data_IF_212825208149
#
_entry.id   IF_212825208149
#
_cell.length_a   1.000
_cell.length_b   1.000
_cell.length_c   1.000
_cell.angle_alpha   90.00
_cell.angle_beta   90.00
_cell.angle_gamma   90.00
#
_symmetry.space_group_name_H-M   'P 1'
#
loop_
_entity.id
_entity.type
_entity.pdbx_description
1 polymer ?
#
# COMPACT_ATOMS: atom_id res chain seq x y z
N UNK A 1 66.20 -1.57 -0.05
CA UNK A 1 65.40 -1.13 0.46
C UNK A 1 64.19 -1.34 0.23
N UNK A 2 63.97 -2.84 -0.29
CA UNK A 2 62.48 -3.25 -0.97
C UNK A 2 61.63 -4.20 -0.41
N UNK A 3 62.78 -5.21 0.51
CA UNK A 3 62.37 -6.24 1.59
C UNK A 3 61.07 -5.62 2.85
N UNK A 4 61.94 -4.76 2.86
CA UNK A 4 60.83 -3.50 4.19
C UNK A 4 59.53 -3.39 3.88
N UNK A 5 58.63 -3.14 2.58
CA UNK A 5 57.51 -2.72 2.19
C UNK A 5 56.88 -3.94 1.27
N UNK A 6 57.87 -5.11 1.24
CA UNK A 6 57.28 -6.31 0.86
C UNK A 6 55.69 -6.78 1.36
N UNK A 7 56.56 -6.97 3.52
CA UNK A 7 56.08 -7.69 4.07
C UNK A 7 54.40 -6.35 4.66
N UNK A 8 55.04 -4.89 4.56
CA UNK A 8 53.76 -4.02 5.14
C UNK A 8 52.74 -4.37 4.06
N UNK A 9 53.15 -4.37 2.98
CA UNK A 9 51.91 -4.67 1.86
C UNK A 9 51.01 -6.07 2.30
N UNK A 10 51.83 -7.03 2.44
CA UNK A 10 51.10 -8.43 2.76
C UNK A 10 49.90 -8.06 3.91
N UNK A 11 50.53 -7.28 5.03
CA UNK A 11 50.26 -7.34 6.15
C UNK A 11 48.63 -6.51 5.83
N UNK A 12 48.74 -5.40 5.50
CA UNK A 12 47.51 -4.31 4.85
C UNK A 12 46.90 -5.34 4.36
N UNK A 13 47.07 -6.06 2.97
CA UNK A 13 46.05 -6.83 2.65
C UNK A 13 45.63 -7.63 2.82
N UNK A 14 46.28 -8.47 3.91
CA UNK A 14 45.41 -9.18 4.80
C UNK A 14 44.12 -8.37 5.65
N UNK A 15 44.92 -7.66 6.52
CA UNK A 15 43.75 -6.52 7.62
C UNK A 15 43.00 -5.98 6.68
N UNK A 16 42.80 -5.73 5.61
CA UNK A 16 42.16 -5.50 4.52
C UNK A 16 40.90 -6.29 4.16
N UNK A 17 41.44 -7.69 3.58
CA UNK A 17 40.69 -8.68 3.54
C UNK A 17 39.63 -9.36 4.77
N UNK A 18 40.53 -9.66 6.20
CA UNK A 18 39.84 -9.48 7.41
C UNK A 18 38.84 -8.52 7.47
N UNK A 19 38.83 -7.40 7.81
CA UNK A 19 37.97 -6.50 7.93
C UNK A 19 36.88 -6.54 6.75
N UNK A 20 37.25 -6.78 5.87
CA UNK A 20 36.29 -6.97 4.89
C UNK A 20 35.09 -7.43 4.95
N UNK A 21 35.18 -9.27 5.08
CA UNK A 21 35.16 -10.24 5.64
C UNK A 21 33.87 -9.65 7.04
N UNK A 22 34.10 -9.46 8.04
CA UNK A 22 33.98 -8.97 9.22
C UNK A 22 32.76 -7.92 8.98
N UNK A 23 33.03 -6.85 8.21
CA UNK A 23 32.17 -6.30 7.45
C UNK A 23 30.87 -6.64 6.98
N UNK A 24 31.11 -7.19 5.74
CA UNK A 24 30.12 -8.02 5.16
C UNK A 24 29.43 -8.49 6.24
N UNK A 25 30.07 -9.46 6.72
CA UNK A 25 29.49 -10.98 7.77
C UNK A 25 28.34 -9.76 8.84
N UNK A 26 28.33 -8.54 9.22
CA UNK A 26 27.86 -7.69 10.29
C UNK A 26 26.78 -6.94 9.34
N UNK A 27 27.09 -6.74 8.16
CA UNK A 27 26.06 -6.23 7.55
C UNK A 27 25.06 -6.80 6.69
N UNK A 28 25.33 -8.56 6.27
CA UNK A 28 24.69 -9.02 5.76
C UNK A 28 23.11 -9.61 7.30
N UNK A 29 24.14 -9.35 8.38
CA UNK A 29 23.45 -9.86 10.03
C UNK A 29 22.13 -9.14 9.81
N UNK A 30 22.98 -7.48 10.01
CA UNK A 30 22.16 -6.54 9.96
C UNK A 30 20.82 -6.15 9.04
N UNK A 31 21.59 -6.76 7.88
CA UNK A 31 20.40 -6.51 7.10
C UNK A 31 19.54 -7.34 7.15
N UNK A 32 19.96 -9.00 7.58
CA UNK A 32 18.68 -10.00 7.88
C UNK A 32 17.93 -9.42 8.94
N UNK A 33 18.34 -8.95 10.22
CA UNK A 33 17.78 -8.54 11.41
C UNK A 33 16.63 -7.55 10.85
N UNK A 34 17.02 -6.20 10.35
CA UNK A 34 16.58 -5.63 9.68
C UNK A 34 15.17 -6.20 8.98
N UNK A 35 15.02 -6.61 7.64
CA UNK A 35 14.32 -7.73 6.92
C UNK A 35 13.27 -8.22 8.58
N UNK A 36 14.13 -9.05 9.11
CA UNK A 36 13.23 -9.56 9.37
C UNK A 36 12.04 -8.59 10.71
N UNK A 37 12.83 -7.35 10.95
CA UNK A 37 11.93 -6.40 11.98
C UNK A 37 10.71 -6.16 10.62
N UNK A 38 11.68 -5.78 10.04
CA UNK A 38 9.81 -4.88 8.88
C UNK A 38 9.14 -5.96 8.65
N UNK A 39 9.41 -7.29 8.17
CA UNK A 39 8.43 -8.42 8.37
C UNK A 39 7.66 -8.24 9.59
N UNK A 40 8.34 -8.77 10.94
CA UNK A 40 7.05 -9.08 12.04
C UNK A 40 6.41 -7.47 12.40
N UNK A 41 6.86 -6.24 12.01
CA UNK A 41 6.28 -4.88 12.13
C UNK A 41 4.97 -5.20 11.12
N UNK A 42 5.07 -5.45 10.03
CA UNK A 42 4.17 -5.14 9.38
C UNK A 42 2.91 -6.27 9.45
N UNK A 43 3.39 -7.46 10.12
CA UNK A 43 2.20 -8.39 10.38
C UNK A 43 1.81 -7.97 11.66
N UNK A 44 2.78 -7.28 12.64
CA UNK A 44 1.66 -7.08 13.84
C UNK A 44 1.36 -5.58 13.28
N UNK A 45 1.69 -4.62 12.97
CA UNK A 45 0.56 -3.56 12.38
C UNK A 45 -1.06 -3.91 11.13
N UNK A 46 -0.82 -5.08 10.81
CA UNK A 46 -1.80 -5.39 9.78
C UNK A 46 -2.53 -6.43 10.68
N UNK A 47 -2.12 -6.84 11.38
CA UNK A 47 -2.95 -7.53 12.21
C UNK A 47 -3.89 -6.58 13.58
N UNK A 48 -3.31 -5.71 14.14
CA UNK A 48 -4.04 -4.94 15.21
C UNK A 48 -5.03 -3.83 13.91
N UNK A 49 -4.39 -3.41 12.33
CA UNK A 49 -6.08 -3.06 11.80
C UNK A 49 -6.85 -3.80 11.64
N UNK A 50 -6.38 -5.01 11.81
CA UNK A 50 -7.27 -6.22 11.09
C UNK A 50 -8.96 -6.44 12.20
N UNK A 51 -8.01 -6.44 13.54
CA UNK A 51 -8.41 -6.26 14.59
C UNK A 51 -9.66 -5.31 15.05
N UNK A 52 -8.67 -3.94 14.64
CA UNK A 52 -9.06 -2.70 14.94
C UNK A 52 -10.37 -2.39 13.88
N UNK A 53 -10.16 -2.79 12.39
CA UNK A 53 -11.56 -2.91 11.60
C UNK A 53 -12.69 -3.84 12.13
N UNK A 54 -12.48 -5.11 12.94
CA UNK A 54 -13.78 -6.26 13.31
C UNK A 54 -14.21 -5.32 14.33
N UNK A 55 -13.72 -4.37 15.41
CA UNK A 55 -14.10 -3.77 15.98
C UNK A 55 -14.92 -2.67 16.00
N UNK A 56 -14.59 -1.76 14.70
CA UNK A 56 -15.69 -0.91 14.37
C UNK A 56 -16.75 -1.67 13.27
N UNK A 57 -16.51 -2.58 13.46
CA UNK A 57 -17.70 -3.35 12.66
C UNK A 57 -17.63 -3.69 10.94
N UNK A 58 -16.71 -2.90 10.82
CA UNK A 58 -16.16 -3.03 9.52
C UNK A 58 -15.52 -3.50 8.91
N UNK A 59 -16.56 -4.82 7.84
CA UNK A 59 -15.74 -5.72 7.21
C UNK A 59 -13.98 -5.29 6.41
N UNK A 60 -12.93 -6.30 6.83
CA UNK A 60 -11.71 -5.81 6.39
C UNK A 60 -11.91 -5.80 4.86
N UNK A 61 -11.95 -5.45 4.15
CA UNK A 61 -12.02 -5.26 2.52
C UNK A 61 -10.60 -5.70 2.11
N UNK A 62 -10.19 -7.22 1.89
CA UNK A 62 -9.07 -7.63 1.28
C UNK A 62 -8.60 -6.74 0.08
N UNK A 63 -7.67 -5.74 0.32
CA UNK A 63 -7.18 -5.12 -0.70
C UNK A 63 -6.42 -6.39 -1.79
N UNK A 64 -6.86 -6.89 -2.86
CA UNK A 64 -6.47 -7.67 -3.60
C UNK A 64 -5.21 -6.65 -4.49
N UNK A 65 -4.45 -7.00 -4.30
CA UNK A 65 -2.98 -6.46 -4.68
C UNK A 65 -3.57 -6.96 -6.45
N UNK A 66 -4.25 -6.50 -7.05
CA UNK A 66 -4.37 -6.40 -8.61
C UNK A 66 -3.49 -5.56 -9.07
N UNK A 67 -2.25 -5.90 -10.06
CA UNK A 67 -1.28 -4.96 -10.92
C UNK A 67 -2.06 -4.04 -11.78
N UNK A 68 -2.49 -3.18 -11.11
CA UNK A 68 -2.62 -1.67 -11.75
C UNK A 68 -1.85 -0.55 -11.16
N UNK A 69 -0.77 -0.24 -11.53
CA UNK A 69 0.36 0.45 -10.81
C UNK A 69 -0.57 1.81 -11.09
N UNK A 70 -1.37 2.00 -11.88
CA UNK A 70 -1.72 4.11 -12.06
C UNK A 70 -3.51 3.59 -10.75
N UNK A 71 -3.93 2.63 -10.67
CA UNK A 71 -5.21 2.67 -9.99
C UNK A 71 -4.97 3.15 -8.54
N UNK A 72 -3.63 2.66 -7.57
CA UNK A 72 -3.47 3.14 -6.51
C UNK A 72 -3.25 4.74 -6.02
N UNK A 73 -2.60 5.39 -6.93
CA UNK A 73 -2.39 6.63 -7.32
C UNK A 73 -3.44 7.55 -8.31
N UNK A 74 -4.43 7.00 -8.76
CA UNK A 74 -5.86 7.34 -9.33
C UNK A 74 -6.24 7.42 -7.14
N UNK A 75 -7.21 7.29 -6.76
CA UNK A 75 -7.69 6.72 -5.88
C UNK A 75 -6.86 7.94 -4.71
N UNK A 76 -5.58 8.20 -4.47
CA UNK A 76 -5.02 8.79 -3.42
C UNK A 76 -5.27 10.03 -4.00
N UNK A 77 -5.20 10.78 -5.61
CA UNK A 77 -5.70 12.08 -6.34
C UNK A 77 -7.49 12.13 -5.77
N UNK A 78 -7.75 10.83 -5.72
CA UNK A 78 -9.35 11.53 -5.71
C UNK A 78 -9.83 11.67 -4.25
N UNK A 79 -9.00 10.52 -3.57
CA UNK A 79 -9.02 10.83 -1.91
C UNK A 79 -8.61 12.55 -1.43
N UNK A 80 -7.21 13.10 -2.32
CA UNK A 80 -7.35 14.72 -1.98
C UNK A 80 -8.40 15.53 -2.83
N UNK A 81 -8.84 15.37 -3.56
CA UNK A 81 -10.11 15.77 -4.61
C UNK A 81 -11.43 16.21 -3.92
N UNK A 82 -11.16 15.21 -3.33
CA UNK A 82 -12.91 14.93 -2.01
C UNK A 82 -12.53 15.99 -1.16
N UNK A 83 -10.94 15.93 -0.61
CA UNK A 83 -11.07 16.98 0.81
C UNK A 83 -10.72 18.32 0.56
N UNK A 84 -10.71 18.70 -1.14
CA UNK A 84 -10.47 20.44 -2.07
C UNK A 84 -12.23 20.66 -2.14
N UNK A 85 -13.26 19.43 -2.06
CA UNK A 85 -14.30 20.31 -2.43
C UNK A 85 -15.36 19.84 -1.61
N UNK A 86 -15.78 20.24 -0.55
CA UNK A 86 -17.33 19.26 0.23
C UNK A 86 -18.63 19.61 -0.20
N UNK A 87 -18.65 19.28 -1.63
CA UNK A 87 -19.63 19.39 -2.46
C UNK A 87 -19.66 18.39 -4.01
N UNK A 88 -18.47 18.30 -4.59
CA UNK A 88 -18.49 17.49 -5.37
C UNK A 88 -18.53 16.07 -5.21
N UNK A 89 -20.14 15.58 -5.62
CA UNK A 89 -20.10 13.61 -5.54
C UNK A 89 -18.88 13.31 -6.40
N UNK A 90 -18.05 12.47 -6.22
CA UNK A 90 -17.51 11.63 -6.90
C UNK A 90 -18.14 10.91 -8.12
N UNK A 91 -18.40 10.98 -8.79
CA UNK A 91 -19.24 9.73 -9.97
C UNK A 91 -18.68 8.69 -9.42
N UNK A 92 -19.21 7.87 -8.91
CA UNK A 92 -19.12 6.30 -8.30
C UNK A 92 -19.88 5.52 -9.20
N UNK A 93 -19.06 4.59 -10.02
CA UNK A 93 -19.50 3.90 -10.21
C UNK A 93 -20.36 2.73 -9.75
N UNK A 94 -21.43 3.15 -9.20
CA UNK A 94 -22.65 2.56 -8.02
C UNK A 94 -22.51 0.64 -8.70
N UNK A 95 -22.28 0.31 -8.43
CA UNK A 95 -22.80 -1.18 -8.66
C UNK A 95 -24.16 -1.34 -7.93
N UNK A 96 -25.43 -1.19 -8.70
CA UNK A 96 -26.35 -1.19 -8.38
C UNK A 96 -27.14 0.15 -8.28
N UNK A 97 -27.18 0.74 -9.51
CA UNK A 97 -27.89 1.61 -9.83
C UNK A 97 -29.59 1.62 -10.02
N UNK A 98 -30.27 1.53 -8.63
CA UNK A 98 -31.20 1.38 -8.49
C UNK A 98 -32.16 2.34 -9.02
N UNK A 99 -32.41 2.56 -9.70
CA UNK A 99 -33.23 3.67 -10.10
C UNK A 99 -34.62 3.63 -9.50
N UNK A 100 -34.92 4.91 -8.46
CA UNK A 100 -36.45 4.79 -7.98
C UNK A 100 -36.98 5.50 -8.69
N UNK A 101 -38.13 4.75 -9.51
CA UNK A 101 -38.83 5.11 -11.02
C UNK A 101 -40.28 5.77 -9.71
N UNK A 102 -40.46 6.79 -8.86
CA UNK A 102 -42.00 7.06 -9.39
C UNK A 102 -42.64 6.83 -10.22
N UNK A 103 -43.45 6.44 -9.75
CA UNK A 103 -44.70 5.75 -11.45
C UNK A 103 -45.45 7.09 -10.52
N UNK A 104 -45.96 7.97 -11.72
CA UNK A 104 -46.59 8.77 -11.75
C UNK A 104 -48.01 8.58 -12.72
N UNK A 105 -49.33 7.93 -11.87
CA UNK A 105 -50.07 8.18 -12.48
C UNK A 105 -50.88 9.32 -13.38
N UNK A 106 -50.88 9.37 -14.25
CA UNK A 106 -51.28 10.01 -15.02
C UNK A 106 -52.78 9.32 -15.59
N UNK A 107 -53.68 10.40 -15.25
CA UNK A 107 -55.22 10.32 -15.58
C UNK A 107 -55.57 10.06 -16.77
N UNK A 108 -55.84 9.40 -17.66
CA UNK A 108 -56.40 8.64 -18.68
C UNK A 108 -57.27 9.42 -19.32
N UNK A 109 -57.10 10.52 -19.88
CA UNK A 109 -58.71 11.57 -20.66
C UNK A 109 -59.43 10.37 -21.23
N UNK A 110 -59.73 9.81 -21.06
CA UNK A 110 -60.55 9.13 -22.25
C UNK A 110 -61.82 9.93 -22.49
N UNK A 111 -61.24 10.00 -24.08
CA UNK A 111 -62.22 11.25 -24.69
C UNK A 111 -63.76 10.77 -24.96
N UNK A 112 -64.74 11.22 -24.02
CA UNK A 112 -66.49 11.08 -24.34
C UNK A 112 -66.56 11.47 -25.52
N UNK A 113 -66.83 10.37 -26.31
CA UNK A 113 -67.62 10.88 -27.39
C UNK A 113 -68.97 10.39 -27.47
N UNK A 114 -69.69 11.81 -27.42
CA UNK A 114 -70.96 11.88 -28.14
C UNK A 114 -71.12 12.52 -29.23
#
# INVERSE_FOLDING_TARGET
MTMTNDWIEALNRSLRGAVSLVLKMALTLAGLVFMLGVVVLGLTLGAVLVVWALLQGKRPRAVRFGRHPGADWNRFRAAAAARRSPGARPDVPSRGDVVDVEVREIADPRPLGD
#
